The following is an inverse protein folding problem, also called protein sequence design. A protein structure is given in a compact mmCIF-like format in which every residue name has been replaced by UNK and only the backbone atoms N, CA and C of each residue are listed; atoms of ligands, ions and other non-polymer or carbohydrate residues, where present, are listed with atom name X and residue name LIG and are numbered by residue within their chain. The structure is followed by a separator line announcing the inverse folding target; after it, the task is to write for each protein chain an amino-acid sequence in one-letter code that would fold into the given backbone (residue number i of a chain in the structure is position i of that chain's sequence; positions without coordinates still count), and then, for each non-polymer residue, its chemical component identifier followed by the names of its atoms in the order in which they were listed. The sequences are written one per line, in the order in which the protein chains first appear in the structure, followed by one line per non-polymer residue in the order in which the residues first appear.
data_IF_987369242196
#
_entry.id   IF_987369242196
#
_cell.length_a   1.000
_cell.length_b   1.000
_cell.length_c   1.000
_cell.angle_alpha   90.00
_cell.angle_beta   90.00
_cell.angle_gamma   90.00
#
_symmetry.space_group_name_H-M   'P 1'
#
loop_
_entity.id
_entity.type
_entity.pdbx_description
1 polymer ?
#
# COMPACT_ATOMS: atom_id res chain seq x y z
N UNK A 1 -17.90 -5.07 3.08
CA UNK A 1 -17.41 -3.98 1.89
C UNK A 1 -16.62 -2.96 1.84
N UNK A 2 -16.18 -2.29 3.58
CA UNK A 2 -14.93 -1.29 3.22
C UNK A 2 -14.11 -1.28 2.67
N UNK A 3 -13.15 -2.40 2.26
CA UNK A 3 -11.95 -1.93 1.57
C UNK A 3 -12.27 -1.66 -0.06
N UNK A 4 -13.38 -1.52 -0.68
CA UNK A 4 -13.87 -0.65 -1.99
C UNK A 4 -14.14 0.52 -1.66
N UNK A 5 -14.52 1.19 -0.33
CA UNK A 5 -15.33 2.34 0.45
C UNK A 5 -13.55 2.94 0.81
N UNK A 6 -12.84 2.58 1.22
CA UNK A 6 -11.00 3.21 1.55
C UNK A 6 -10.76 3.61 0.35
N UNK A 7 -10.39 2.67 -0.67
CA UNK A 7 -10.10 3.20 -1.78
C UNK A 7 -10.73 4.66 -2.74
N UNK A 8 -11.90 4.52 -2.49
CA UNK A 8 -12.56 6.15 -3.30
C UNK A 8 -12.74 7.02 -1.95
N UNK A 9 -12.49 7.24 -0.18
CA UNK A 9 -12.61 7.90 0.41
C UNK A 9 -11.16 8.13 0.47
N UNK A 10 -10.05 7.79 0.60
CA UNK A 10 -8.85 8.45 1.06
C UNK A 10 -8.57 9.20 -0.43
N UNK A 11 -9.30 9.30 -1.74
CA UNK A 11 -9.69 9.58 -2.75
C UNK A 11 -10.07 10.96 -2.98
N UNK A 12 -10.67 11.27 -1.99
CA UNK A 12 -11.37 12.34 -2.17
C UNK A 12 -10.90 13.72 -1.26
N UNK A 13 -10.63 13.57 -0.17
CA UNK A 13 -9.65 14.47 0.32
C UNK A 13 -7.87 14.45 -0.16
N UNK A 14 -7.60 13.66 -0.48
CA UNK A 14 -6.72 13.31 -1.47
C UNK A 14 -7.05 13.79 -2.98
N UNK A 15 -8.27 14.11 -3.33
CA UNK A 15 -8.46 14.89 -4.67
C UNK A 15 -8.61 16.67 -4.66
N UNK A 16 -9.06 16.88 -3.00
CA UNK A 16 -8.41 18.47 -3.12
C UNK A 16 -6.91 18.59 -3.03
N UNK A 17 -6.19 17.85 -2.09
CA UNK A 17 -4.67 17.44 -2.16
C UNK A 17 -3.88 17.09 -3.14
N UNK A 18 -4.29 16.78 -4.49
CA UNK A 18 -4.00 16.13 -5.70
C UNK A 18 -4.53 17.27 -7.02
N UNK A 19 -5.54 18.18 -6.76
CA UNK A 19 -5.56 19.19 -7.46
C UNK A 19 -4.62 19.97 -7.33
N UNK A 20 -3.66 19.95 -6.71
CA UNK A 20 -2.61 20.98 -6.30
C UNK A 20 -1.34 20.91 -6.69
N UNK A 21 -1.16 19.63 -7.21
CA UNK A 21 -0.14 18.53 -6.85
C UNK A 21 0.88 18.48 -8.48
N UNK A 22 0.04 18.80 -9.47
CA UNK A 22 1.45 18.83 -11.14
C UNK A 22 0.88 20.56 -11.34
N UNK A 23 1.89 21.08 -11.69
CA UNK A 23 1.41 22.30 -12.83
C UNK A 23 3.43 23.22 -12.71
N UNK A 24 3.62 23.18 -14.04
CA UNK A 24 4.68 24.37 -14.00
C UNK A 24 4.87 24.23 -15.71
N UNK A 25 4.80 25.25 -16.35
CA UNK A 25 6.13 26.97 -15.87
C UNK A 25 5.05 27.97 -17.05
N UNK A 26 6.00 28.95 -16.89
CA UNK A 26 5.49 30.37 -17.77
C UNK A 26 7.04 31.13 -17.63
N UNK A 27 7.34 31.87 -18.29
CA UNK A 27 8.84 32.41 -18.46
C UNK A 27 9.38 33.27 -17.72
N UNK A 28 10.27 33.77 -16.99
CA UNK A 28 11.06 34.25 -16.20
C UNK A 28 11.30 35.49 -15.80
N UNK A 29 10.92 36.82 -17.01
CA UNK A 29 11.35 38.12 -17.28
C UNK A 29 9.96 39.07 -15.75
N UNK A 30 9.39 38.94 -15.09
CA UNK A 30 8.49 39.58 -14.44
C UNK A 30 8.56 39.56 -12.90
N UNK A 31 9.79 38.56 -12.18
CA UNK A 31 9.69 37.96 -11.07
C UNK A 31 10.26 39.31 -9.91
N UNK A 32 11.11 40.73 -10.91
CA UNK A 32 11.50 41.16 -9.52
C UNK A 32 10.85 42.61 -9.09
N UNK A 33 9.71 42.79 -9.45
CA UNK A 33 8.66 43.55 -9.05
C UNK A 33 7.56 43.43 -8.02
N UNK A 34 7.46 42.21 -7.86
CA UNK A 34 6.20 41.62 -7.38
C UNK A 34 6.43 42.02 -5.15
N UNK A 35 7.68 42.32 -5.15
CA UNK A 35 7.25 42.25 -3.42
C UNK A 35 6.67 43.61 -2.86
N UNK A 36 5.80 44.63 -3.71
CA UNK A 36 5.27 45.78 -3.28
C UNK A 36 3.51 45.69 -3.70
N UNK A 37 3.57 44.69 -4.93
CA UNK A 37 2.21 45.19 -5.11
C UNK A 37 1.05 44.17 -4.52
N UNK A 38 0.10 44.72 -3.77
CA UNK A 38 -1.56 44.38 -3.44
C UNK A 38 -1.92 43.26 -4.72
N UNK A 39 -1.61 42.42 -4.61
CA UNK A 39 -1.93 41.35 -5.82
C UNK A 39 -3.04 41.66 -6.23
N UNK A 40 -3.08 42.24 -7.22
CA UNK A 40 -4.35 42.79 -8.82
C UNK A 40 -4.46 40.96 -8.97
N UNK A 41 -6.01 41.38 -8.37
CA UNK A 41 -6.19 39.45 -8.96
C UNK A 41 -6.43 38.96 -10.25
N UNK A 42 -5.86 38.31 -10.48
CA UNK A 42 -5.85 38.13 -12.38
C UNK A 42 -7.31 38.10 -12.87
N UNK A 43 -7.26 39.07 -13.72
CA UNK A 43 -8.64 38.76 -14.63
C UNK A 43 -8.57 37.75 -15.61
N UNK A 44 -7.47 36.85 -15.48
CA UNK A 44 -7.37 35.86 -16.47
C UNK A 44 -7.38 34.38 -15.71
N UNK A 45 -8.20 32.99 -16.43
CA UNK A 45 -7.77 32.23 -15.60
C UNK A 45 -9.51 31.65 -15.03
N UNK A 46 -9.23 30.11 -14.41
CA UNK A 46 -10.63 29.75 -14.01
C UNK A 46 -10.37 30.14 -12.77
N UNK A 47 -11.43 30.46 -11.97
CA UNK A 47 -11.43 30.78 -10.65
C UNK A 47 -12.97 29.94 -10.15
N UNK A 48 -12.94 29.12 -9.41
CA UNK A 48 -14.49 28.96 -9.17
C UNK A 48 -15.34 30.32 -8.27
N UNK A 49 -16.96 29.97 -8.79
CA UNK A 49 -17.42 31.32 -8.26
C UNK A 49 -17.62 31.02 -6.63
N UNK A 50 -17.94 31.70 -5.43
CA UNK A 50 -18.75 31.66 -4.83
C UNK A 50 -19.57 30.16 -4.65
N UNK A 51 -20.79 30.03 -5.40
CA UNK A 51 -21.71 29.46 -5.57
C UNK A 51 -21.38 27.80 -6.27
N UNK A 52 -20.04 28.10 -6.82
CA UNK A 52 -19.60 26.32 -7.05
C UNK A 52 -18.70 26.07 -5.92
N UNK A 53 -18.10 27.18 -5.23
CA UNK A 53 -17.61 26.51 -4.10
C UNK A 53 -18.63 25.94 -3.12
N UNK A 54 -19.68 26.55 -2.77
CA UNK A 54 -20.61 26.08 -1.37
C UNK A 54 -21.02 25.07 -1.70
N UNK A 55 -21.21 24.51 -3.53
CA UNK A 55 -21.96 23.56 -3.85
C UNK A 55 -21.22 22.52 -3.98
N UNK A 56 -19.78 22.50 -4.06
CA UNK A 56 -18.46 21.97 -3.68
C UNK A 56 -18.56 21.58 -2.51
N UNK A 57 -18.69 22.35 -1.38
CA UNK A 57 -18.55 21.94 -0.05
C UNK A 57 -20.19 21.44 0.43
N UNK A 58 -21.11 21.93 0.15
CA UNK A 58 -21.93 20.40 0.19
C UNK A 58 -22.09 19.46 -0.34
N UNK A 59 -21.60 19.19 -1.34
CA UNK A 59 -21.20 17.44 -2.19
C UNK A 59 -20.80 16.99 -0.82
N UNK A 60 -19.52 17.80 -0.61
CA UNK A 60 -18.08 17.30 -0.13
C UNK A 60 -19.24 16.91 1.76
N UNK A 61 -19.68 17.84 2.34
CA UNK A 61 -20.53 16.89 3.42
C UNK A 61 -21.29 16.08 3.07
N UNK A 62 -21.95 15.82 2.20
CA UNK A 62 -23.14 14.83 1.97
C UNK A 62 -22.07 13.26 1.97
N UNK A 63 -21.21 13.65 1.07
CA UNK A 63 -20.54 12.31 1.05
C UNK A 63 -19.33 11.98 2.42
N UNK A 64 -19.41 12.77 3.13
CA UNK A 64 -18.62 12.79 4.83
C UNK A 64 -20.10 12.05 5.52
N UNK A 65 -20.87 12.72 5.66
CA UNK A 65 -22.28 12.15 6.13
C UNK A 65 -22.66 10.78 5.86
N UNK A 66 -22.39 9.99 4.75
CA UNK A 66 -22.53 8.90 4.24
C UNK A 66 -21.19 7.95 4.64
N UNK A 67 -20.20 8.74 4.43
CA UNK A 67 -18.68 7.47 5.40
C UNK A 67 -18.69 7.03 6.99
N UNK A 68 -19.20 8.48 7.68
CA UNK A 68 -19.48 8.61 9.15
C UNK A 68 -20.48 8.27 9.47
N UNK A 69 -21.70 8.16 8.64
CA UNK A 69 -23.33 7.47 9.31
C UNK A 69 -23.41 8.81 9.84
N UNK A 70 -23.57 10.27 9.75
CA UNK A 70 -23.85 11.56 10.24
C UNK A 70 -24.92 11.42 10.07
N UNK A 71 -25.70 11.92 11.21
CA UNK A 71 -27.08 12.93 12.01
C UNK A 71 -26.80 13.88 10.98
N UNK A 72 -28.81 14.69 11.35
CA UNK A 72 -28.97 16.08 10.97
C UNK A 72 -27.90 17.14 11.30
N UNK A 73 -27.82 16.89 12.68
CA UNK A 73 -27.16 17.63 13.46
C UNK A 73 -25.35 17.92 12.87
N UNK A 74 -24.95 16.89 13.13
CA UNK A 74 -23.75 16.87 12.66
C UNK A 74 -22.75 16.82 11.43
N UNK A 75 -24.51 16.72 10.09
CA UNK A 75 -23.98 17.32 8.64
C UNK A 75 -24.29 18.15 8.60
N UNK A 76 -25.44 19.49 9.44
CA UNK A 76 -25.48 20.87 9.17
C UNK A 76 -24.51 21.97 9.94
N UNK A 77 -23.78 21.02 11.38
CA UNK A 77 -22.66 21.87 11.36
C UNK A 77 -21.41 21.58 11.39
N UNK A 78 -21.28 20.29 10.54
CA UNK A 78 -20.13 20.04 9.60
C UNK A 78 -20.08 20.68 8.47
N UNK A 79 -21.18 21.12 7.66
CA UNK A 79 -21.76 21.93 6.57
C UNK A 79 -21.21 23.41 6.69
N UNK A 80 -21.73 24.16 7.78
CA UNK A 80 -21.63 25.34 8.61
C UNK A 80 -19.91 25.49 8.49
N UNK A 81 -19.34 24.82 9.56
CA UNK A 81 -17.63 24.90 9.52
C UNK A 81 -16.54 24.85 8.16
N UNK A 82 -17.09 24.31 6.94
CA UNK A 82 -16.65 23.88 6.26
C UNK A 82 -16.57 25.21 5.37
N UNK A 83 -18.05 25.58 5.10
CA UNK A 83 -18.48 26.76 4.39
C UNK A 83 -17.82 28.20 5.06
N UNK A 84 -17.86 27.94 6.51
CA UNK A 84 -16.95 29.41 7.17
C UNK A 84 -15.50 29.33 6.72
N UNK A 85 -14.68 28.08 6.82
CA UNK A 85 -13.03 28.21 6.46
C UNK A 85 -12.90 28.14 5.35
N UNK A 86 -13.06 27.22 4.62
CA UNK A 86 -12.30 26.58 3.27
C UNK A 86 -12.63 27.76 1.94
N UNK A 87 -14.25 28.52 1.65
CA UNK A 87 -13.98 29.80 1.46
C UNK A 87 -12.82 31.26 1.34
N UNK A 88 -13.19 31.23 2.90
CA UNK A 88 -12.30 32.36 3.07
C UNK A 88 -10.85 32.26 3.16
N UNK A 89 -10.16 30.85 3.58
CA UNK A 89 -8.59 30.13 3.15
C UNK A 89 -8.41 30.48 1.45
N UNK A 90 -9.47 30.18 0.49
CA UNK A 90 -9.39 30.68 -1.11
C UNK A 90 -9.42 31.34 -0.89
N UNK A 91 -10.01 32.71 -0.92
CA UNK A 91 -10.11 33.96 -1.38
C UNK A 91 -8.94 34.88 -0.76
N UNK A 92 -8.37 34.59 0.74
CA UNK A 92 -7.06 35.22 1.03
C UNK A 92 -5.86 34.72 0.21
N UNK A 93 -5.73 33.32 0.10
CA UNK A 93 -5.32 32.99 -0.97
C UNK A 93 -5.07 32.91 -2.52
N UNK A 94 -5.74 33.74 -3.09
CA UNK A 94 -6.67 33.51 -4.44
C UNK A 94 -6.10 33.64 -5.15
N UNK A 95 -4.98 34.81 -5.23
CA UNK A 95 -4.46 35.93 -6.35
C UNK A 95 -2.73 34.55 -6.85
N UNK A 96 -2.23 33.62 -5.69
CA UNK A 96 -1.12 32.99 -6.02
C UNK A 96 -1.65 31.17 -6.10
N UNK A 97 -2.92 30.93 -5.57
CA UNK A 97 -3.55 29.97 -6.45
C UNK A 97 -4.09 29.82 -7.30
N UNK A 98 -4.56 31.29 -7.82
CA UNK A 98 -5.10 31.68 -9.32
C UNK A 98 -4.17 31.95 -10.14
N UNK A 99 -2.64 32.23 -9.77
CA UNK A 99 -1.54 32.20 -10.81
C UNK A 99 -1.08 30.63 -10.89
N UNK A 100 -0.64 29.93 -9.98
CA UNK A 100 0.10 28.45 -9.73
C UNK A 100 -0.90 27.23 -10.58
N UNK A 101 -2.78 28.04 -10.76
CA UNK A 101 -3.66 27.02 -11.60
C UNK A 101 -3.00 27.32 -12.63
N UNK A 102 -3.19 28.87 -13.11
CA UNK A 102 -2.60 29.09 -14.56
C UNK A 102 -1.30 28.43 -15.32
N UNK A 103 -0.12 28.83 -14.16
CA UNK A 103 0.83 27.68 -14.86
C UNK A 103 0.66 26.10 -14.89
N UNK A 104 -0.44 25.66 -13.84
CA UNK A 104 -0.52 24.32 -14.78
C UNK A 104 -1.40 24.12 -15.75
N UNK A 105 -2.02 25.14 -16.42
CA UNK A 105 -2.76 24.70 -17.46
C UNK A 105 -2.10 25.00 -18.54
N UNK A 106 -1.53 25.82 -18.62
CA UNK A 106 -0.69 26.63 -19.55
C UNK A 106 0.90 25.21 -19.66
N UNK A 107 0.97 24.69 -18.80
CA UNK A 107 2.02 23.20 -18.69
C UNK A 107 1.41 22.35 -19.85
N UNK A 108 0.10 22.08 -19.18
CA UNK A 108 -0.54 21.10 -19.86
C UNK A 108 -0.91 21.11 -21.02
N UNK A 109 -1.52 22.29 -21.92
CA UNK A 109 -1.91 22.77 -22.83
C UNK A 109 -0.63 22.60 -23.84
N UNK A 110 0.64 23.22 -23.51
CA UNK A 110 2.07 23.31 -24.00
C UNK A 110 2.34 22.00 -24.35
N UNK A 111 2.13 20.34 -24.07
CA UNK A 111 1.96 19.14 -23.36
C UNK A 111 4.06 18.82 -23.74
N UNK A 112 4.90 19.99 -23.59
CA UNK A 112 6.10 19.60 -23.50
C UNK A 112 6.22 19.78 -21.60
N UNK A 113 7.39 18.61 -21.10
CA UNK A 113 7.67 18.81 -19.78
C UNK A 113 8.65 20.43 -18.94
N UNK A 114 8.44 20.42 -18.11
CA UNK A 114 8.66 22.03 -17.70
C UNK A 114 10.13 21.14 -17.47
N UNK A 115 10.66 22.58 -17.26
CA UNK A 115 12.13 22.48 -17.06
C UNK A 115 12.70 22.50 -15.19
N UNK A 116 13.67 21.96 -14.85
CA UNK A 116 13.73 21.86 -13.38
C UNK A 116 13.91 23.05 -12.52
N UNK A 117 13.83 24.46 -12.99
CA UNK A 117 14.22 25.54 -12.58
C UNK A 117 12.58 25.99 -12.59
N UNK A 118 12.11 25.96 -13.69
CA UNK A 118 10.66 26.63 -13.27
C UNK A 118 9.79 25.45 -12.37
N UNK A 119 10.02 24.28 -12.02
CA UNK A 119 9.51 23.36 -11.06
C UNK A 119 9.75 23.53 -9.28
N UNK A 120 11.27 24.21 -9.53
CA UNK A 120 11.48 24.46 -7.97
C UNK A 120 11.23 25.87 -7.60
N UNK A 121 10.77 26.95 -8.48
CA UNK A 121 9.94 27.80 -8.71
C UNK A 121 8.32 27.89 -8.19
N UNK A 122 7.63 27.16 -8.66
CA UNK A 122 6.59 27.01 -8.53
C UNK A 122 6.18 26.07 -7.25
N UNK A 123 7.09 25.06 -6.80
CA UNK A 123 7.28 24.02 -5.61
C UNK A 123 7.61 24.84 -4.47
N UNK A 124 8.30 25.80 -4.22
CA UNK A 124 8.29 27.17 -3.39
C UNK A 124 7.85 27.67 -3.35
N UNK A 125 6.66 28.61 -4.00
CA UNK A 125 5.40 28.77 -3.89
C UNK A 125 4.60 27.73 -3.82
N UNK A 126 4.13 27.06 -3.80
CA UNK A 126 3.32 25.73 -3.44
C UNK A 126 3.33 25.22 -1.67
N UNK A 127 4.67 25.24 -1.48
CA UNK A 127 5.32 24.83 0.07
C UNK A 127 4.36 25.44 0.96
N UNK A 128 4.20 26.69 1.24
CA UNK A 128 3.76 27.55 2.19
C UNK A 128 2.22 27.77 2.33
N UNK A 129 1.42 27.19 1.02
CA UNK A 129 0.02 27.13 0.89
C UNK A 129 -0.50 25.45 1.15
N UNK A 130 0.47 24.59 0.61
CA UNK A 130 0.47 23.28 1.07
C UNK A 130 0.44 22.95 2.41
N UNK A 131 1.21 23.73 3.40
CA UNK A 131 1.47 23.57 4.74
C UNK A 131 0.39 24.36 5.71
N UNK A 132 -0.17 25.84 4.90
CA UNK A 132 -1.54 26.06 5.54
C UNK A 132 -2.80 24.94 5.42
N UNK A 133 -3.18 24.68 4.20
CA UNK A 133 -4.30 24.10 3.91
C UNK A 133 -3.95 22.63 4.38
N UNK A 134 -3.27 21.75 4.98
CA UNK A 134 -2.63 20.77 5.51
C UNK A 134 -3.26 21.15 7.16
N UNK A 135 -2.96 22.51 7.68
CA UNK A 135 -3.20 22.84 8.77
C UNK A 135 -4.73 22.89 9.54
N UNK A 136 -5.21 23.88 8.30
CA UNK A 136 -6.33 23.96 8.56
C UNK A 136 -7.50 22.84 8.27
N UNK A 137 -6.74 21.14 7.29
CA UNK A 137 -7.66 20.23 7.39
C UNK A 137 -7.85 19.84 8.76
N UNK A 138 -6.83 19.89 9.06
CA UNK A 138 -6.14 19.29 10.99
C UNK A 138 -6.83 20.03 11.72
N UNK A 139 -7.11 21.56 11.53
CA UNK A 139 -8.27 22.28 12.79
C UNK A 139 -9.31 22.23 12.64
N UNK A 140 -9.79 21.63 11.64
CA UNK A 140 -11.27 21.30 11.39
C UNK A 140 -11.79 20.25 11.07
N UNK A 141 -10.83 19.31 11.20
CA UNK A 141 -10.97 17.37 11.82
C UNK A 141 -11.07 17.12 13.52
N UNK A 142 -10.09 18.60 14.18
CA UNK A 142 -9.78 18.62 15.63
C UNK A 142 -11.84 18.86 16.07
N UNK A 143 -12.09 20.32 15.85
CA UNK A 143 -13.60 20.69 15.81
C UNK A 143 -14.39 19.98 15.70
N UNK A 144 -14.38 19.23 14.48
CA UNK A 144 -15.21 18.32 14.16
C UNK A 144 -15.60 16.96 15.58
N UNK A 145 -14.56 16.57 16.07
CA UNK A 145 -14.28 15.91 17.13
C UNK A 145 -15.27 16.21 18.37
N UNK A 146 -15.70 17.32 18.70
CA UNK A 146 -16.34 17.96 19.55
C UNK A 146 -17.98 17.50 19.33
N UNK A 147 -18.39 17.28 18.17
CA UNK A 147 -19.84 16.72 18.26
C UNK A 147 -19.86 15.40 17.82
N UNK A 148 -18.97 14.58 16.79
CA UNK A 148 -18.62 13.20 16.95
C UNK A 148 -18.73 12.33 17.90
N UNK A 149 -19.26 11.20 17.52
CA UNK A 149 -19.50 9.82 18.46
C UNK A 149 -17.96 9.10 18.60
N UNK A 150 -17.75 8.58 19.87
CA UNK A 150 -16.52 8.02 20.05
C UNK A 150 -15.90 7.41 18.43
N UNK A 151 -16.95 6.26 18.16
CA UNK A 151 -17.06 5.42 17.07
C UNK A 151 -16.91 6.19 15.72
N UNK A 152 -17.09 7.54 15.40
CA UNK A 152 -16.93 8.30 14.15
C UNK A 152 -15.42 8.87 14.66
N UNK A 153 -15.33 9.64 15.67
CA UNK A 153 -14.09 10.26 16.00
C UNK A 153 -12.69 9.47 15.23
N UNK A 154 -12.79 8.21 15.86
CA UNK A 154 -11.59 7.02 16.27
C UNK A 154 -11.37 6.80 14.03
N UNK A 155 -12.89 6.49 13.34
CA UNK A 155 -12.62 6.69 12.17
C UNK A 155 -11.86 8.38 11.53
N UNK A 156 -12.30 8.88 11.77
CA UNK A 156 -11.98 10.32 11.86
C UNK A 156 -10.47 10.40 11.68
N UNK A 157 -9.89 9.95 13.04
CA UNK A 157 -8.71 9.91 12.94
C UNK A 157 -7.71 8.88 12.35
N UNK A 158 -8.37 7.66 12.07
CA UNK A 158 -7.84 6.71 10.79
C UNK A 158 -7.26 7.70 9.54
N UNK A 159 -8.44 8.18 9.17
CA UNK A 159 -8.48 9.17 7.96
C UNK A 159 -7.47 10.47 7.80
N UNK A 160 -7.34 10.87 9.01
CA UNK A 160 -6.58 12.43 8.79
C UNK A 160 -4.85 11.46 9.40
N UNK A 161 -4.50 10.45 10.28
CA UNK A 161 -3.58 9.80 9.87
C UNK A 161 -2.80 9.28 8.54
N UNK A 162 -4.12 8.98 7.82
CA UNK A 162 -3.90 8.34 6.09
C UNK A 162 -3.50 9.72 5.69
N UNK A 163 -4.30 10.77 5.44
CA UNK A 163 -3.81 11.75 5.03
C UNK A 163 -2.66 12.70 5.23
N UNK A 164 -2.07 12.65 6.55
CA UNK A 164 -0.94 13.64 7.09
C UNK A 164 0.15 12.18 6.07
N UNK A 165 0.17 11.16 6.32
CA UNK A 165 1.28 9.95 5.80
C UNK A 165 1.05 10.61 3.96
N UNK A 166 0.00 11.06 3.26
CA UNK A 166 -0.04 11.63 1.97
C UNK A 166 0.62 13.05 2.20
N UNK A 167 0.36 14.01 3.18
CA UNK A 167 0.75 15.00 3.15
C UNK A 167 2.15 15.36 2.78
N UNK A 168 2.45 14.56 3.86
CA UNK A 168 4.44 13.79 4.44
C UNK A 168 5.00 14.02 2.97
N UNK A 169 4.46 12.68 2.08
CA UNK A 169 4.83 12.01 0.78
C UNK A 169 4.72 13.35 0.09
N UNK A 170 3.51 14.48 -0.10
CA UNK A 170 3.87 15.23 -1.09
C UNK A 170 4.57 16.58 -0.41
N UNK A 171 4.28 17.19 0.35
CA UNK A 171 5.60 17.72 1.34
C UNK A 171 7.14 17.59 0.99
N UNK A 172 7.73 16.21 1.15
CA UNK A 172 8.58 15.79 0.62
C UNK A 172 9.08 15.80 -0.83
N UNK A 173 8.11 16.15 -1.22
CA UNK A 173 8.10 15.99 -2.99
C UNK A 173 8.22 16.97 -3.24
N UNK A 174 7.77 17.80 -2.81
CA UNK A 174 7.87 19.54 -3.21
C UNK A 174 8.96 20.29 -2.52
N UNK A 175 9.26 19.43 -1.51
CA UNK A 175 10.81 19.75 -1.17
C UNK A 175 11.92 19.87 -1.96
N UNK A 176 12.11 18.53 -2.46
CA UNK A 176 12.72 18.02 -3.62
C UNK A 176 12.96 18.56 -4.76
N UNK A 177 11.39 18.67 -4.72
CA UNK A 177 11.40 20.00 -6.59
C UNK A 177 11.78 21.11 -6.09
N UNK A 178 11.61 21.60 -5.01
CA UNK A 178 12.04 23.46 -4.87
C UNK A 178 13.82 23.40 -4.68
N UNK A 179 14.42 22.09 -4.08
CA UNK A 179 15.58 21.97 -4.84
C UNK A 179 16.35 22.31 -5.58
N UNK A 180 15.41 21.84 -7.17
CA UNK A 180 15.66 21.38 -8.41
C UNK A 180 15.90 20.27 -8.64
N UNK A 181 15.76 19.52 -8.16
CA UNK A 181 15.98 17.80 -8.19
C UNK A 181 14.54 17.33 -8.95
N UNK A 182 13.95 18.51 -9.83
CA UNK A 182 12.91 17.18 -10.93
C UNK A 182 13.30 16.47 -11.86
N UNK A 183 12.67 15.28 -12.16
CA UNK A 183 13.56 14.57 -13.54
C UNK A 183 12.29 14.59 -14.48
N UNK A 184 12.50 15.29 -15.49
CA UNK A 184 11.14 15.74 -16.68
C UNK A 184 10.69 14.43 -17.07
N UNK A 185 11.99 13.21 -17.20
CA UNK A 185 11.50 11.90 -18.15
C UNK A 185 10.46 10.85 -16.87
N UNK A 186 10.55 10.72 -15.59
CA UNK A 186 10.46 9.95 -14.57
C UNK A 186 8.75 10.59 -14.02
N UNK A 187 8.64 12.12 -13.86
CA UNK A 187 7.86 12.66 -13.10
C UNK A 187 6.75 13.22 -13.79
N UNK A 188 7.38 14.02 -15.42
CA UNK A 188 5.67 14.19 -16.23
C UNK A 188 4.83 12.81 -16.81
N UNK A 189 3.83 12.96 -16.11
CA UNK A 189 2.39 11.88 -15.91
C UNK A 189 1.98 12.25 -17.16
N UNK A 190 2.19 13.62 -18.17
CA UNK A 190 1.35 13.19 -19.50
C UNK A 190 1.13 13.51 -20.28
N UNK A 191 2.63 12.97 -21.24
CA UNK A 191 2.97 12.09 -22.11
C UNK A 191 2.19 10.98 -21.88
N UNK A 192 1.17 10.72 -21.85
CA UNK A 192 -0.16 9.74 -22.10
C UNK A 192 0.05 8.93 -23.42
N UNK A 193 0.85 9.20 -24.22
CA UNK A 193 0.88 8.75 -25.82
C UNK A 193 2.08 7.95 -25.44
N UNK A 194 2.89 8.03 -25.37
CA UNK A 194 4.50 7.21 -25.56
C UNK A 194 4.63 6.70 -24.43
N UNK A 195 4.05 6.81 -23.14
CA UNK A 195 4.33 6.18 -21.87
C UNK A 195 3.23 5.00 -22.05
N UNK A 196 2.19 5.63 -22.89
CA UNK A 196 1.23 4.17 -23.14
C UNK A 196 1.80 3.15 -24.38
N UNK A 197 2.55 3.74 -24.99
CA UNK A 197 3.03 3.05 -26.44
C UNK A 197 3.91 2.17 -25.64
N UNK A 198 5.12 2.86 -25.28
CA UNK A 198 6.49 2.07 -24.63
C UNK A 198 5.71 0.98 -23.97
N UNK A 199 4.51 0.84 -22.96
CA UNK A 199 4.14 0.25 -21.99
C UNK A 199 3.52 -1.21 -22.83
N UNK A 200 2.97 -0.35 -24.27
CA UNK A 200 2.18 -1.47 -25.20
C UNK A 200 3.02 -2.39 -26.05
N UNK A 201 4.36 -1.67 -25.96
CA UNK A 201 5.35 -2.52 -27.12
C UNK A 201 6.30 -3.07 -25.75
N UNK A 202 6.65 -2.76 -24.87
CA UNK A 202 7.28 -3.68 -23.88
C UNK A 202 6.05 -5.17 -23.70
N UNK A 203 4.57 -4.82 -23.47
CA UNK A 203 3.99 -6.13 -23.45
C UNK A 203 3.65 -6.97 -24.00
N UNK A 204 3.82 -6.16 -25.55
CA UNK A 204 3.58 -6.49 -26.51
C UNK A 204 4.89 -7.70 -26.90
N UNK A 205 6.47 -7.22 -26.41
CA UNK A 205 7.94 -7.72 -26.45
C UNK A 205 7.85 -9.11 -25.36
N UNK A 206 7.05 -8.73 -24.68
CA UNK A 206 6.91 -9.66 -22.99
C UNK A 206 5.97 -11.35 -23.18
N UNK A 207 4.88 -10.57 -24.45
CA UNK A 207 3.72 -11.96 -25.17
C UNK A 207 5.09 -12.53 -25.91
N UNK A 208 5.91 -11.85 -26.63
CA UNK A 208 6.57 -12.19 -27.94
C UNK A 208 7.27 -13.30 -27.16
N UNK A 209 8.10 -12.96 -26.38
CA UNK A 209 9.25 -13.35 -25.46
C UNK A 209 8.43 -14.49 -24.41
N UNK A 210 7.48 -14.93 -23.81
CA UNK A 210 6.74 -15.64 -23.55
C UNK A 210 6.17 -16.87 -24.43
N UNK A 211 6.02 -16.64 -25.94
CA UNK A 211 5.19 -17.28 -26.68
C UNK A 211 6.49 -18.29 -27.35
N UNK A 212 7.68 -17.12 -28.09
CA UNK A 212 8.72 -17.99 -28.57
C UNK A 212 9.56 -18.67 -27.17
N UNK A 213 9.27 -18.52 -25.43
CA UNK A 213 9.89 -19.83 -24.63
C UNK A 213 8.46 -20.79 -24.49
N UNK A 214 7.67 -20.52 -24.73
CA UNK A 214 6.73 -21.84 -24.67
C UNK A 214 7.11 -22.62 -25.89
N UNK A 215 7.30 -22.22 -27.16
CA UNK A 215 7.55 -23.23 -28.56
C UNK A 215 8.63 -23.82 -28.12
N UNK A 216 10.17 -23.07 -27.68
CA UNK A 216 11.36 -24.14 -27.34
C UNK A 216 11.16 -24.92 -26.34
N UNK A 217 10.18 -24.53 -25.41
CA UNK A 217 9.98 -25.80 -24.25
C UNK A 217 9.21 -26.77 -24.85
N UNK A 218 7.99 -26.71 -26.03
CA UNK A 218 7.14 -27.64 -26.18
C UNK A 218 8.60 -28.41 -27.61
N UNK A 219 8.89 -27.88 -28.23
CA UNK A 219 10.04 -28.20 -28.87
C UNK A 219 11.27 -29.39 -28.34
N UNK A 220 11.47 -28.82 -27.25
CA UNK A 220 12.26 -29.84 -26.22
C UNK A 220 11.85 -31.04 -25.58
N UNK A 221 10.63 -30.83 -25.29
CA UNK A 221 9.55 -31.75 -25.09
C UNK A 221 9.27 -33.14 -26.35
N UNK A 222 9.13 -32.63 -27.38
CA UNK A 222 8.84 -33.52 -28.62
C UNK A 222 10.08 -34.08 -29.08
N UNK A 223 10.92 -33.08 -28.69
CA UNK A 223 12.53 -33.74 -28.65
C UNK A 223 12.46 -34.96 -28.11
N UNK A 224 12.50 -34.72 -26.69
CA UNK A 224 12.88 -35.98 -25.76
C UNK A 224 11.91 -37.04 -25.83
N UNK A 225 10.70 -36.80 -26.43
CA UNK A 225 9.42 -37.93 -26.96
C UNK A 225 10.25 -38.71 -27.70
N UNK A 226 10.50 -38.56 -28.90
CA UNK A 226 11.02 -38.99 -30.18
C UNK A 226 12.57 -39.79 -29.62
N UNK A 227 13.44 -38.97 -28.62
CA UNK A 227 14.43 -39.58 -28.38
C UNK A 227 13.97 -41.04 -27.70
N UNK A 228 13.31 -40.63 -26.63
CA UNK A 228 12.77 -41.72 -25.45
C UNK A 228 11.84 -42.81 -26.78
N UNK A 229 11.19 -42.44 -27.49
CA UNK A 229 10.76 -43.69 -29.08
C UNK A 229 11.74 -44.10 -29.66
N UNK A 230 13.02 -43.54 -29.71
CA UNK A 230 13.75 -44.34 -30.54
C UNK A 230 14.53 -45.16 -29.75
N UNK A 231 15.24 -44.85 -28.60
CA UNK A 231 15.69 -45.80 -27.52
C UNK A 231 14.82 -46.75 -27.21
N UNK A 232 13.27 -46.79 -27.41
CA UNK A 232 12.41 -48.49 -26.92
C UNK A 232 12.30 -48.96 -28.18
N UNK A 233 12.29 -48.20 -29.27
CA UNK A 233 12.20 -49.19 -31.18
C UNK A 233 13.70 -49.54 -30.99
N UNK A 234 14.68 -48.99 -30.71
CA UNK A 234 16.16 -49.96 -31.04
C UNK A 234 16.04 -51.16 -30.04
N UNK A 235 15.34 -51.42 -29.45
CA UNK A 235 15.43 -52.65 -28.91
C UNK A 235 16.71 -52.70 -27.63
N UNK A 236 17.06 -51.16 -27.20
CA UNK A 236 18.23 -51.41 -25.84
C UNK A 236 17.27 -51.08 -24.53
N UNK A 237 17.24 -52.08 -23.98
CA UNK A 237 17.04 -52.16 -22.72
C UNK A 237 17.45 -50.92 -21.98
N UNK A 238 16.39 -50.05 -21.00
CA UNK A 238 16.65 -49.17 -20.43
C UNK A 238 17.88 -49.44 -18.87
N UNK A 239 19.17 -49.18 -19.88
CA UNK A 239 20.11 -49.26 -18.71
C UNK A 239 20.14 -49.09 -17.51
N UNK A 240 19.40 -50.00 -16.77
CA UNK A 240 19.24 -49.71 -15.35
C UNK A 240 20.56 -49.25 -14.93
N UNK A 241 20.89 -48.15 -14.15
CA UNK A 241 21.84 -47.62 -13.54
C UNK A 241 22.74 -48.12 -12.28
N UNK A 242 23.02 -49.59 -12.71
CA UNK A 242 23.85 -50.58 -11.80
C UNK A 242 24.61 -50.97 -11.50
N UNK A 243 25.72 -49.48 -10.82
CA UNK A 243 27.10 -49.54 -11.21
C UNK A 243 27.65 -48.54 -12.15
N UNK A 244 28.42 -47.88 -11.36
CA UNK A 244 29.46 -46.73 -11.63
C UNK A 244 30.06 -46.54 -10.14
N UNK A 245 31.84 -47.09 -10.62
CA UNK A 245 32.19 -46.32 -8.99
C UNK A 245 32.88 -45.18 -8.80
N UNK A 246 33.14 -45.05 -7.31
CA UNK A 246 34.38 -44.04 -7.46
C UNK A 246 35.33 -43.59 -7.69
N UNK A 247 35.57 -42.45 -8.97
CA UNK A 247 37.00 -42.28 -9.40
C UNK A 247 37.31 -41.09 -10.20
N UNK A 248 37.88 -40.19 -9.63
CA UNK A 248 38.08 -38.93 -10.06
C UNK A 248 38.18 -38.59 -11.66
N UNK A 249 37.73 -37.50 -12.67
CA UNK A 249 38.03 -37.44 -13.49
C UNK A 249 37.95 -35.47 -13.59
N UNK A 250 38.73 -34.64 -14.17
CA UNK A 250 38.53 -33.66 -14.33
C UNK A 250 37.69 -33.29 -15.45
N UNK A 251 36.81 -32.47 -16.01
CA UNK A 251 36.28 -31.54 -16.92
C UNK A 251 36.35 -30.41 -16.86
N UNK A 252 36.30 -29.68 -18.13
CA UNK A 252 36.29 -28.35 -17.92
C UNK A 252 35.14 -27.55 -17.46
N UNK A 253 34.86 -26.52 -16.57
CA UNK A 253 33.88 -25.78 -15.94
C UNK A 253 33.62 -25.06 -17.00
N UNK A 254 32.29 -25.54 -17.64
CA UNK A 254 31.27 -24.76 -18.44
C UNK A 254 30.47 -23.83 -16.65
N UNK A 255 29.98 -23.40 -16.60
CA UNK A 255 29.30 -22.46 -15.45
C UNK A 255 28.07 -22.87 -15.48
N UNK A 256 27.70 -23.84 -14.57
CA UNK A 256 26.75 -25.06 -14.20
C UNK A 256 26.30 -24.07 -13.32
N UNK A 257 24.97 -23.27 -13.19
CA UNK A 257 24.02 -22.83 -12.46
C UNK A 257 23.35 -23.58 -11.65
N UNK A 258 24.21 -24.27 -10.26
CA UNK A 258 23.64 -24.66 -9.40
C UNK A 258 22.62 -24.35 -8.28
N UNK A 259 21.78 -24.24 -9.26
CA UNK A 259 20.42 -23.43 -8.22
C UNK A 259 19.15 -24.70 -8.27
N UNK A 260 19.18 -25.44 -8.07
CA UNK A 260 18.17 -26.43 -7.71
C UNK A 260 18.32 -27.44 -7.00
N UNK A 261 17.25 -27.93 -6.08
CA UNK A 261 17.99 -29.71 -5.08
C UNK A 261 18.78 -29.49 -3.91
N UNK A 262 18.33 -28.77 -3.11
CA UNK A 262 17.79 -28.81 -1.43
C UNK A 262 16.48 -29.37 -1.37
N UNK A 263 16.15 -29.97 -1.61
CA UNK A 263 14.86 -30.34 -1.36
C UNK A 263 14.86 -31.48 0.04
N UNK A 264 15.46 -31.20 0.96
CA UNK A 264 15.27 -31.86 2.08
C UNK A 264 13.57 -31.36 2.41
N UNK A 265 12.78 -31.88 3.16
CA UNK A 265 12.19 -31.52 3.64
C UNK A 265 11.87 -30.44 4.70
N UNK A 266 12.00 -29.10 4.53
CA UNK A 266 11.35 -28.25 5.35
C UNK A 266 10.24 -28.28 4.95
N UNK A 267 10.42 -28.25 7.20
CA UNK A 267 8.52 -27.84 7.17
C UNK A 267 7.90 -26.77 6.24
N UNK A 268 6.68 -26.84 6.15
CA UNK A 268 5.93 -25.81 5.34
C UNK A 268 6.05 -24.27 6.24
N UNK A 269 6.34 -23.55 5.54
CA UNK A 269 6.32 -21.98 5.91
C UNK A 269 5.00 -21.56 7.15
N UNK A 270 5.35 -21.01 7.90
CA UNK A 270 4.52 -20.90 9.32
C UNK A 270 2.77 -19.88 8.35
N UNK A 271 3.85 -19.11 7.04
CA UNK A 271 2.80 -18.19 6.02
C UNK A 271 1.74 -19.33 4.93
N UNK A 272 2.48 -20.16 4.76
CA UNK A 272 1.76 -21.45 3.71
C UNK A 272 1.05 -22.35 4.74
N UNK A 273 1.41 -22.70 5.86
CA UNK A 273 0.41 -23.28 6.92
C UNK A 273 -1.30 -23.08 7.50
N UNK A 274 -0.70 -21.48 7.50
CA UNK A 274 -1.72 -20.68 8.17
C UNK A 274 -2.61 -20.18 6.52
N UNK A 275 -2.46 -19.76 5.40
CA UNK A 275 -2.93 -19.63 4.41
C UNK A 275 -4.09 -21.13 3.88
N UNK A 276 -2.76 -22.63 4.05
CA UNK A 276 -3.76 -23.73 3.89
C UNK A 276 -4.67 -23.94 5.19
N UNK A 277 -4.68 -23.64 6.07
CA UNK A 277 -5.70 -23.75 6.90
C UNK A 277 -6.63 -22.64 7.34
N UNK A 278 -6.48 -21.58 5.90
CA UNK A 278 -7.44 -20.42 6.32
C UNK A 278 -8.36 -20.93 4.80
N UNK A 279 -7.94 -21.17 3.90
CA UNK A 279 -8.63 -22.04 2.66
C UNK A 279 -9.11 -23.41 3.24
N UNK A 280 -9.08 -24.11 4.22
CA UNK A 280 -9.71 -25.03 4.61
C UNK A 280 -10.54 -24.65 5.62
N UNK A 281 -10.46 -23.69 6.61
CA UNK A 281 -11.52 -22.95 7.08
C UNK A 281 -12.95 -22.63 6.52
N UNK A 282 -12.48 -22.24 5.54
CA UNK A 282 -13.72 -21.40 4.75
C UNK A 282 -14.44 -21.96 3.43
N UNK A 283 -13.62 -23.45 3.30
CA UNK A 283 -13.61 -24.23 2.13
C UNK A 283 -13.90 -24.13 0.94
N UNK A 284 -12.45 -23.12 0.63
CA UNK A 284 -12.49 -22.14 -0.68
C UNK A 284 -12.76 -23.28 -1.76
N UNK A 285 -12.69 -22.51 -2.93
CA UNK A 285 -13.05 -22.79 -4.51
C UNK A 285 -11.78 -22.87 -5.26
N UNK A 286 -11.64 -23.63 -6.15
CA UNK A 286 -10.22 -23.57 -7.01
C UNK A 286 -9.29 -21.99 -7.37
N UNK A 287 -10.74 -21.35 -7.55
CA UNK A 287 -10.56 -19.81 -8.03
C UNK A 287 -10.10 -18.73 -6.61
N UNK A 288 -10.69 -19.30 -5.72
CA UNK A 288 -10.32 -18.79 -4.28
C UNK A 288 -9.03 -19.36 -3.94
N UNK A 289 -8.47 -20.35 -4.10
CA UNK A 289 -7.11 -21.07 -3.97
C UNK A 289 -6.49 -20.38 -4.64
N UNK A 290 -6.44 -20.51 -5.36
CA UNK A 290 -5.24 -19.76 -6.80
C UNK A 290 -5.08 -18.28 -6.55
N UNK A 291 -5.98 -17.60 -5.84
CA UNK A 291 -6.08 -16.07 -5.62
C UNK A 291 -5.50 -15.76 -4.21
N UNK A 292 -6.04 -16.50 -3.10
CA UNK A 292 -4.90 -17.04 -1.86
C UNK A 292 -3.41 -17.21 -2.06
N UNK A 293 -3.28 -18.41 -3.03
CA UNK A 293 -1.79 -18.18 -3.25
C UNK A 293 -1.04 -17.32 -3.78
N UNK A 294 -1.67 -16.50 -4.91
CA UNK A 294 -1.16 -15.32 -5.22
C UNK A 294 -1.21 -14.35 -4.58
N UNK A 295 -1.64 -13.92 -3.52
CA UNK A 295 -1.51 -13.25 -2.28
C UNK A 295 -0.48 -13.76 -1.51
N UNK A 296 -0.19 -14.87 -0.98
CA UNK A 296 0.79 -15.71 0.14
C UNK A 296 1.66 -15.61 -0.98
N UNK A 297 2.80 -15.75 -2.22
CA UNK A 297 3.48 -15.78 -2.66
C UNK A 297 3.96 -14.19 -2.81
N UNK A 298 3.22 -13.14 -3.05
CA UNK A 298 3.44 -11.81 -3.31
C UNK A 298 4.00 -10.95 -1.79
N UNK A 299 3.43 -11.96 -0.69
CA UNK A 299 3.63 -11.16 0.60
C UNK A 299 5.05 -12.15 0.90
N UNK A 300 5.18 -13.20 0.40
CA UNK A 300 6.85 -14.40 0.37
C UNK A 300 7.45 -13.06 -0.02
N UNK A 301 7.32 -12.96 -1.03
CA UNK A 301 8.31 -12.07 -1.84
C UNK A 301 8.99 -10.80 -1.18
N UNK A 302 7.97 -9.85 -1.24
CA UNK A 302 8.11 -8.61 0.05
C UNK A 302 8.77 -8.89 1.87
N UNK A 303 8.43 -10.06 1.67
CA UNK A 303 9.34 -10.66 3.05
C UNK A 303 10.57 -11.14 3.01
N UNK A 304 10.66 -11.74 2.01
CA UNK A 304 12.68 -12.12 1.55
C UNK A 304 13.05 -11.24 1.33
N UNK A 305 12.53 -9.82 0.24
CA UNK A 305 13.60 -8.84 -0.42
C UNK A 305 13.58 -8.37 1.05
N UNK A 306 12.82 -7.68 2.14
CA UNK A 306 13.16 -6.97 3.25
C UNK A 306 14.57 -7.64 4.40
N UNK A 307 14.02 -9.11 4.42
CA UNK A 307 15.03 -9.96 4.80
C UNK A 307 16.10 -9.98 4.17
N UNK A 308 16.54 -9.78 3.33
CA UNK A 308 17.80 -10.17 2.08
C UNK A 308 18.56 -8.46 2.59
N UNK A 309 17.52 -7.70 2.36
CA UNK A 309 18.46 -6.44 2.88
C UNK A 309 18.90 -5.81 3.85
N UNK A 310 18.29 -6.69 5.17
CA UNK A 310 18.42 -6.79 6.41
C UNK A 310 19.25 -7.64 7.07
N UNK A 311 19.62 -8.56 6.23
CA UNK A 311 20.50 -9.78 6.81
C UNK A 311 21.55 -9.73 7.92
N UNK A 312 22.63 -8.87 7.57
CA UNK A 312 23.33 -8.18 8.47
C UNK A 312 22.92 -8.19 9.82
N UNK A 313 21.73 -7.11 9.89
CA UNK A 313 21.20 -6.78 10.97
C UNK A 313 20.51 -7.60 11.51
N UNK A 314 19.64 -8.66 11.00
CA UNK A 314 19.35 -9.60 11.65
C UNK A 314 20.17 -10.17 12.19
N UNK A 315 21.23 -10.59 11.27
CA UNK A 315 22.60 -12.11 11.80
C UNK A 315 22.87 -11.19 13.26
N UNK A 316 23.37 -9.82 13.22
CA UNK A 316 23.94 -9.15 14.21
C UNK A 316 22.77 -9.69 15.76
N UNK A 317 21.43 -9.18 15.57
CA UNK A 317 20.39 -9.20 16.68
C UNK A 317 20.86 -10.06 17.11
N UNK A 318 20.31 -11.72 16.34
CA UNK A 318 20.56 -12.56 16.63
C UNK A 318 21.81 -13.15 17.31
N UNK A 319 23.04 -12.77 16.75
CA UNK A 319 24.23 -13.17 17.28
C UNK A 319 24.31 -12.64 18.96
N UNK A 320 23.80 -11.26 19.25
CA UNK A 320 23.79 -10.38 19.99
C UNK A 320 22.89 -10.93 21.69
N UNK A 321 21.60 -11.49 21.01
CA UNK A 321 20.43 -12.91 22.09
C UNK A 321 21.32 -14.29 22.30
N UNK A 322 22.06 -14.21 21.27
CA UNK A 322 22.89 -15.76 21.94
C UNK A 322 24.03 -15.50 22.24
N UNK A 323 24.71 -14.59 22.42
CA UNK A 323 25.52 -13.85 23.40
C UNK A 323 25.55 -13.44 24.33
N UNK A 324 24.08 -13.12 24.90
CA UNK A 324 23.65 -12.18 26.10
C UNK A 324 23.55 -13.11 27.23
N UNK A 325 24.55 -13.34 28.07
CA UNK A 325 24.24 -13.83 29.57
C UNK A 325 23.76 -13.53 30.82
N UNK A 326 23.43 -12.03 30.71
CA UNK A 326 22.33 -11.47 31.57
C UNK A 326 21.11 -11.21 31.30
N UNK A 327 20.21 -10.89 32.02
CA UNK A 327 18.55 -10.90 31.67
C UNK A 327 18.05 -9.61 30.96
N UNK A 328 19.44 -8.29 30.67
CA UNK A 328 18.63 -7.03 30.38
C UNK A 328 19.78 -7.26 29.19
N UNK A 329 21.01 -7.51 28.93
CA UNK A 329 21.22 -7.47 27.99
C UNK A 329 20.43 -8.65 26.88
N UNK A 330 19.60 -10.03 27.36
CA UNK A 330 19.11 -10.60 26.82
C UNK A 330 17.72 -10.31 26.01
N UNK A 331 16.94 -9.10 26.99
CA UNK A 331 15.80 -8.26 26.79
C UNK A 331 16.42 -7.61 25.80
N UNK A 332 16.94 -6.14 25.83
CA UNK A 332 17.63 -5.45 24.51
C UNK A 332 17.95 -5.93 23.39
N UNK A 333 18.72 -7.08 23.39
CA UNK A 333 18.93 -7.94 21.89
C UNK A 333 17.40 -8.23 21.47
N UNK A 334 16.56 -8.94 22.24
CA UNK A 334 15.21 -9.28 22.15
C UNK A 334 14.43 -8.10 21.11
N UNK A 335 14.16 -7.00 22.26
CA UNK A 335 13.50 -6.02 21.65
C UNK A 335 14.31 -5.52 20.27
N UNK A 336 14.96 -5.70 20.00
CA UNK A 336 15.97 -5.18 18.77
C UNK A 336 15.92 -6.16 17.75
N UNK A 337 15.51 -7.21 17.63
CA UNK A 337 15.34 -8.66 16.83
C UNK A 337 13.72 -8.17 16.32
N UNK A 338 13.01 -8.18 17.54
CA UNK A 338 11.49 -8.09 17.62
C UNK A 338 11.03 -6.24 16.86
N UNK A 339 11.82 -5.57 16.60
CA UNK A 339 12.20 -4.16 16.18
C UNK A 339 12.21 -4.20 14.43
N UNK A 340 12.69 -5.36 14.29
CA UNK A 340 13.29 -5.35 13.09
C UNK A 340 12.15 -6.34 12.56
N UNK A 341 12.10 -7.39 13.40
CA UNK A 341 10.25 -8.08 12.89
C UNK A 341 9.46 -7.19 12.43
N UNK A 342 8.58 -6.05 12.88
CA UNK A 342 7.75 -5.42 12.83
C UNK A 342 7.28 -5.16 11.65
N UNK A 343 8.10 -4.70 10.51
CA UNK A 343 7.83 -4.68 8.93
C UNK A 343 7.27 -6.26 8.17
N UNK A 344 7.64 -7.24 8.92
CA UNK A 344 7.39 -8.51 8.10
C UNK A 344 6.08 -8.76 8.95
N UNK A 345 6.04 -8.67 10.26
CA UNK A 345 4.38 -8.53 10.52
C UNK A 345 3.48 -7.66 10.16
N UNK A 346 4.04 -6.69 9.48
CA UNK A 346 3.21 -5.74 8.85
C UNK A 346 2.71 -6.27 7.98
N UNK A 347 3.79 -6.90 6.60
CA UNK A 347 3.14 -7.85 5.85
C UNK A 347 1.98 -8.64 5.88
N UNK A 348 2.46 -9.63 6.52
CA UNK A 348 2.06 -10.72 7.05
C UNK A 348 0.07 -10.55 7.70
N UNK A 349 0.27 -9.19 8.25
CA UNK A 349 -1.31 -8.54 8.65
C UNK A 349 -2.28 -8.38 7.24
N UNK A 350 -0.73 -7.37 6.16
CA UNK A 350 -1.62 -7.34 4.73
C UNK A 350 -1.76 -8.32 3.97
N UNK A 351 -1.46 -9.71 4.19
CA UNK A 351 -1.68 -11.05 3.94
C UNK A 351 -2.91 -11.37 4.27
N UNK A 352 -3.32 -11.66 5.54
CA UNK A 352 -4.53 -11.69 6.42
C UNK A 352 -5.66 -10.90 6.06
N UNK A 353 -5.63 -9.61 5.68
CA UNK A 353 -6.48 -8.68 5.30
C UNK A 353 -6.86 -8.83 4.12
N UNK A 354 -5.97 -9.15 3.44
CA UNK A 354 -6.57 -9.75 1.66
C UNK A 354 -7.68 -11.19 1.71
N UNK A 355 -6.73 -12.19 2.42
CA UNK A 355 -7.50 -13.06 2.24
C UNK A 355 -8.96 -13.07 3.14
N UNK A 356 -8.93 -12.37 4.15
CA UNK A 356 -10.27 -12.24 4.87
C UNK A 356 -11.74 -11.65 3.58
N UNK A 357 -10.91 -11.06 2.86
CA UNK A 357 -12.03 -10.52 1.76
C UNK A 357 -12.69 -11.60 0.58
N UNK A 358 -11.73 -13.09 0.59
CA UNK A 358 -12.06 -14.08 -0.25
C UNK A 358 -13.26 -14.37 0.08
N UNK A 359 -13.60 -15.16 0.87
CA UNK A 359 -14.67 -16.14 2.21
C UNK A 359 -15.74 -15.22 1.30
N UNK A 360 -17.21 -15.73 0.83
CA UNK A 360 -18.15 -15.61 0.27
C UNK A 360 -19.37 -15.55 1.77
N UNK A 361 -20.34 -14.65 2.17
CA UNK A 361 -21.00 -14.32 3.13
C UNK A 361 -21.51 -15.91 3.32
N UNK A 362 -22.19 -16.84 2.55
CA UNK A 362 -22.52 -18.03 2.84
C UNK A 362 -21.23 -18.88 3.97
N UNK A 363 -20.02 -19.00 3.24
CA UNK A 363 -18.66 -19.62 3.64
C UNK A 363 -18.85 -18.85 4.89
N UNK A 364 -18.49 -17.40 5.23
CA UNK A 364 -18.49 -17.19 6.67
C UNK A 364 -19.17 -17.96 7.46
N UNK A 365 -20.49 -17.77 6.89
CA UNK A 365 -22.24 -18.14 8.10
C UNK A 365 -21.53 -19.73 8.14
N UNK A 366 -21.26 -20.35 7.50
CA UNK A 366 -21.17 -21.99 8.17
C UNK A 366 -19.90 -22.14 8.51
N UNK A 367 -18.82 -21.29 8.34
CA UNK A 367 -17.64 -21.40 9.44
C UNK A 367 -17.96 -21.08 10.60
N UNK A 368 -18.61 -20.23 10.76
CA UNK A 368 -19.17 -19.62 12.02
C UNK A 368 -19.83 -20.92 13.31
N UNK A 369 -20.88 -21.70 12.08
CA UNK A 369 -21.43 -22.44 12.90
C UNK A 369 -20.76 -23.77 12.84
N UNK A 370 -19.54 -23.87 12.30
CA UNK A 370 -19.03 -24.94 12.67
C UNK A 370 -17.79 -24.67 13.68
N UNK A 371 -17.86 -23.47 13.94
CA UNK A 371 -16.57 -22.88 14.89
C UNK A 371 -17.87 -23.05 16.30
N UNK A 372 -19.08 -22.60 16.03
CA UNK A 372 -20.09 -22.96 17.33
C UNK A 372 -20.55 -24.50 17.68
N UNK A 373 -20.50 -25.24 16.91
CA UNK A 373 -20.54 -26.46 16.92
C UNK A 373 -19.45 -27.59 17.60
N UNK A 374 -18.23 -27.35 17.14
CA UNK A 374 -17.35 -27.93 17.40
C UNK A 374 -16.52 -27.28 18.63
N UNK A 375 -16.98 -25.77 19.35
CA UNK A 375 -16.71 -25.80 20.80
C UNK A 375 -17.63 -26.74 21.79
N UNK A 376 -16.91 -27.47 22.35
CA UNK A 376 -17.54 -28.48 23.50
C UNK A 376 -18.03 -28.11 24.65
N UNK A 377 -19.92 -28.17 24.28
CA UNK A 377 -20.88 -28.27 24.91
C UNK A 377 -20.36 -28.43 26.49
N UNK A 378 -19.94 -28.05 27.11
CA UNK A 378 -19.76 -28.28 28.50
C UNK A 378 -18.04 -28.62 28.78
N UNK A 379 -17.13 -27.92 29.16
CA UNK A 379 -16.33 -28.10 30.16
C UNK A 379 -17.41 -27.91 31.50
N UNK A 380 -17.45 -28.88 31.95
CA UNK A 380 -18.96 -28.47 32.98
C UNK A 380 -18.21 -27.49 33.77
N UNK A 381 -19.20 -26.10 34.02
CA UNK A 381 -18.43 -25.25 35.13
C UNK A 381 -18.46 -25.55 36.33
N UNK A 382 -16.74 -25.30 36.75
CA UNK A 382 -16.66 -25.49 38.21
C UNK A 382 -17.77 -24.85 39.48
N UNK A 383 -18.07 -25.92 39.96
CA UNK A 383 -19.34 -25.36 40.60
C UNK A 383 -19.19 -24.28 41.88
N UNK A 384 -19.39 -23.32 41.99
CA UNK A 384 -19.07 -22.39 42.93
C UNK A 384 -18.60 -22.36 44.13
N UNK A 385 -17.87 -22.87 44.52
CA UNK A 385 -17.28 -22.97 45.91
C UNK A 385 -18.30 -22.33 46.88
N UNK A 386 -19.32 -22.68 47.89
CA UNK A 386 -20.41 -22.25 48.77
C UNK A 386 -19.36 -20.97 49.37
N UNK A 387 -19.85 -19.76 49.63
CA UNK A 387 -19.35 -19.06 50.40
C UNK A 387 -18.93 -19.33 51.71
N UNK A 388 -17.63 -19.63 52.84
CA UNK A 388 -17.74 -19.86 53.90
C UNK A 388 -18.56 -19.27 54.74
N UNK A 389 -19.51 -19.70 55.37
CA UNK A 389 -20.21 -19.05 56.72
C UNK A 389 -19.46 -18.12 58.13
N UNK A 390 -19.93 -16.84 57.88
CA UNK A 390 -19.40 -15.92 58.71
C UNK A 390 -19.49 -16.68 60.15
N UNK A 391 -18.48 -16.40 61.07
CA UNK A 391 -19.14 -16.98 62.39
C UNK A 391 -19.72 -16.13 62.86
N UNK A 392 -20.74 -16.10 63.96
CA UNK A 392 -21.56 -15.33 64.47
C UNK A 392 -20.75 -14.80 65.77
N UNK A 393 -21.27 -13.00 65.42
CA UNK A 393 -20.63 -12.54 66.78
C UNK A 393 -22.06 -12.84 67.91
N UNK A 394 -21.57 -13.86 68.83
CA UNK A 394 -22.72 -13.83 70.38
C UNK A 394 -22.00 -13.12 71.08
N UNK A 395 -23.16 -12.40 72.24
CA UNK A 395 -22.86 -11.43 73.22
C UNK A 395 -21.80 -11.88 74.17
#
# INVERSE_FOLDING_TARGET
MLGKQARRTGLLLAACAAWLACAVAAPAQELQDRGRQRARIPTEGFWPTRVMMERGIDRLTEELAKQYEFDEEQLARTRELLKERFPRFFEENRAEIQALMNQFFEAQLRGEPPTPEDVADWSQRVLPLFNQFTQLARDTADDMREYLTDDQAVRLEGNIAAFNAGATMVNNRLSIWAEGNYNPETEWVFDRGERRQRMREERRRMRDEMETARAAAMEAEVAEQAAREAAVASGQPPRGDAGAPAASREQPREPRTTAARSAGSAGKDAWEQYVEDFCKRYEFSDGQRQSAERFLRAAQRQRDEYRARYTRQFEAAEAKLKAATDDASRKSAAEELAKLARPMERIFQQLKDRLAKLPTTAQRTKAAQREAAAEPAGKPADKPAAPPSAPGDDE
#
